data_IF_252715240488
#
_entry.id   IF_252715240488
#
_cell.length_a   1.000
_cell.length_b   1.000
_cell.length_c   1.000
_cell.angle_alpha   90.00
_cell.angle_beta   90.00
_cell.angle_gamma   90.00
#
_symmetry.space_group_name_H-M   'P 1'
#
loop_
_entity.id
_entity.type
_entity.pdbx_description
1 polymer ?
#
# COMPACT_ATOMS: atom_id res chain seq x y z
N UNK A 1 -13.45 51.55 0.79
CA UNK A 1 -12.00 50.95 0.79
C UNK A 1 -11.46 51.18 -0.80
N UNK A 2 -11.95 51.67 -1.93
CA UNK A 2 -11.19 52.68 -2.71
C UNK A 2 -10.32 53.76 -2.37
N UNK A 3 -11.54 54.33 -1.79
CA UNK A 3 -11.18 55.86 -1.39
C UNK A 3 -9.37 56.08 -0.49
N UNK A 4 -9.46 54.79 0.55
CA UNK A 4 -8.72 54.89 1.58
C UNK A 4 -7.32 54.43 0.91
N UNK A 5 -7.41 54.00 -0.25
CA UNK A 5 -6.06 53.42 -0.65
C UNK A 5 -5.48 54.36 -2.06
N UNK A 6 -6.11 55.21 -2.44
CA UNK A 6 -6.19 56.65 -3.27
C UNK A 6 -5.21 57.55 -2.39
N UNK A 7 -5.83 57.89 -0.91
CA UNK A 7 -5.16 58.68 -0.12
C UNK A 7 -3.96 58.77 1.07
N UNK A 8 -3.45 57.45 0.71
CA UNK A 8 -2.15 56.81 1.09
C UNK A 8 -1.71 57.03 2.46
N UNK A 9 -3.15 56.56 3.55
CA UNK A 9 -3.26 56.77 4.66
C UNK A 9 -3.31 54.95 5.30
N UNK A 10 -2.10 55.33 6.48
CA UNK A 10 -1.66 53.52 6.91
C UNK A 10 -3.03 53.70 8.10
N UNK A 11 -3.83 52.66 7.46
CA UNK A 11 -5.39 52.44 8.58
C UNK A 11 -5.02 50.94 9.39
N UNK A 12 -5.05 50.97 10.54
CA UNK A 12 -5.43 49.65 10.74
C UNK A 12 -6.85 49.30 11.46
N UNK A 13 -6.85 48.03 10.73
CA UNK A 13 -8.63 47.64 10.90
C UNK A 13 -8.84 46.41 11.02
N UNK A 14 -9.58 46.36 12.47
CA UNK A 14 -9.86 45.12 13.21
C UNK A 14 -11.14 44.75 12.54
N UNK A 15 -10.97 43.12 11.95
CA UNK A 15 -11.67 42.60 11.45
C UNK A 15 -12.48 41.74 12.44
N UNK A 16 -13.69 41.73 12.88
CA UNK A 16 -14.60 40.96 13.99
C UNK A 16 -15.04 40.03 12.87
N UNK A 17 -14.67 38.42 12.72
CA UNK A 17 -15.21 37.39 12.31
C UNK A 17 -16.49 36.64 13.17
N UNK A 18 -17.99 36.51 12.64
CA UNK A 18 -18.69 36.07 13.39
C UNK A 18 -18.60 34.35 12.95
N UNK A 19 -18.40 33.38 13.41
CA UNK A 19 -18.52 32.28 13.09
C UNK A 19 -19.99 32.25 13.57
N UNK A 20 -20.98 32.13 12.08
CA UNK A 20 -21.99 31.65 12.50
C UNK A 20 -22.33 30.14 12.46
N UNK A 21 -22.72 29.82 13.89
CA UNK A 21 -22.84 28.15 13.56
C UNK A 21 -24.41 28.08 12.75
N UNK A 22 -23.93 27.38 11.67
CA UNK A 22 -25.27 26.74 10.81
C UNK A 22 -25.39 25.99 11.91
N UNK A 23 -26.56 25.75 12.51
CA UNK A 23 -27.44 25.33 13.36
C UNK A 23 -28.13 23.42 12.72
N UNK A 24 -27.59 23.15 11.51
CA UNK A 24 -27.72 21.98 10.68
C UNK A 24 -26.07 21.91 10.38
N UNK A 25 -25.05 21.35 10.91
CA UNK A 25 -24.03 21.17 10.36
C UNK A 25 -23.57 21.19 8.96
N UNK A 26 -22.30 21.50 8.08
CA UNK A 26 -22.57 21.20 6.74
C UNK A 26 -22.64 19.71 6.18
N UNK A 27 -22.20 18.85 7.58
CA UNK A 27 -22.13 17.29 7.10
C UNK A 27 -24.06 16.51 8.60
N UNK A 28 -24.79 17.34 8.51
CA UNK A 28 -25.82 17.03 9.42
C UNK A 28 -26.53 15.55 9.27
N UNK A 29 -26.74 15.69 7.57
CA UNK A 29 -27.66 14.73 7.17
C UNK A 29 -26.93 14.05 6.38
N UNK A 30 -25.25 13.72 6.50
CA UNK A 30 -24.43 12.20 6.01
C UNK A 30 -24.98 11.03 6.32
N UNK A 31 -24.68 9.75 5.84
CA UNK A 31 -25.22 8.66 6.38
C UNK A 31 -23.55 8.04 6.13
N UNK A 32 -23.43 7.77 7.07
CA UNK A 32 -21.90 6.25 6.72
C UNK A 32 -22.67 5.42 6.92
N UNK A 33 -22.11 4.60 5.92
CA UNK A 33 -22.36 2.73 6.00
C UNK A 33 -21.22 2.28 5.26
N UNK A 34 -21.64 0.68 5.45
CA UNK A 34 -20.19 0.06 5.19
C UNK A 34 -20.70 -0.53 3.68
N UNK A 35 -19.61 -1.54 2.76
CA UNK A 35 -19.12 -2.50 1.68
C UNK A 35 -20.97 -2.83 1.52
N UNK A 36 -21.61 -3.31 2.20
CA UNK A 36 -22.52 -4.39 2.04
C UNK A 36 -23.74 -3.23 1.72
N UNK A 37 -23.70 -1.91 1.77
CA UNK A 37 -24.61 -0.53 1.45
C UNK A 37 -24.72 -0.31 0.24
N UNK A 38 -23.76 -0.76 -1.01
CA UNK A 38 -23.99 -0.03 -2.08
C UNK A 38 -23.61 -1.29 -3.12
N UNK A 39 -23.88 -1.26 -4.25
CA UNK A 39 -23.07 -1.81 -5.75
C UNK A 39 -21.99 -0.56 -5.89
N UNK A 40 -20.75 -1.88 -5.96
CA UNK A 40 -19.59 -0.68 -6.96
C UNK A 40 -19.92 -0.43 -7.62
N UNK A 41 -20.74 -0.38 -8.54
CA UNK A 41 -20.80 0.49 -9.32
C UNK A 41 -21.57 1.86 -8.97
N UNK A 42 -22.04 2.25 -7.78
CA UNK A 42 -21.95 3.59 -7.16
C UNK A 42 -20.61 4.37 -7.22
N UNK A 43 -19.31 2.90 -6.75
CA UNK A 43 -18.40 4.04 -6.58
C UNK A 43 -17.47 4.64 -7.98
N UNK A 44 -18.29 4.63 -8.88
CA UNK A 44 -17.40 4.62 -10.43
C UNK A 44 -17.19 6.25 -10.70
N UNK A 45 -18.18 7.26 -10.21
CA UNK A 45 -17.40 8.32 -10.32
C UNK A 45 -17.10 8.82 -9.18
N UNK A 46 -17.05 8.32 -8.29
CA UNK A 46 -15.85 8.72 -7.01
C UNK A 46 -14.69 8.74 -7.08
N UNK A 47 -14.45 7.58 -7.68
CA UNK A 47 -13.31 6.83 -8.31
C UNK A 47 -12.47 7.41 -9.42
N UNK A 48 -13.09 7.74 -10.38
CA UNK A 48 -12.44 8.11 -11.27
C UNK A 48 -12.29 9.69 -11.19
N UNK A 49 -13.12 10.72 -10.86
CA UNK A 49 -13.01 11.73 -10.26
C UNK A 49 -11.55 11.69 -9.08
N UNK A 50 -11.74 10.95 -8.22
CA UNK A 50 -10.14 11.17 -7.79
C UNK A 50 -9.13 10.70 -7.70
N UNK A 51 -8.85 9.77 -8.91
CA UNK A 51 -7.74 8.92 -9.26
C UNK A 51 -7.24 9.03 -10.35
N UNK A 52 -8.43 9.75 -11.22
CA UNK A 52 -8.34 10.48 -13.21
C UNK A 52 -7.82 9.18 -13.55
N UNK A 53 -8.38 7.92 -13.04
CA UNK A 53 -8.17 6.71 -14.23
C UNK A 53 -9.64 6.14 -13.71
N UNK A 54 -9.54 5.48 -15.27
CA UNK A 54 -10.75 4.16 -15.37
C UNK A 54 -11.44 3.40 -14.22
N UNK A 55 -12.59 3.13 -13.69
CA UNK A 55 -12.95 2.21 -12.45
C UNK A 55 -13.01 0.75 -12.98
N UNK A 56 -11.95 -0.09 -12.81
CA UNK A 56 -11.87 -1.24 -12.95
C UNK A 56 -12.54 -2.01 -12.07
N UNK A 57 -13.47 -2.76 -12.71
CA UNK A 57 -14.66 -3.53 -11.88
C UNK A 57 -14.28 -5.21 -11.43
N UNK A 58 -12.82 -5.58 -11.90
CA UNK A 58 -12.37 -6.77 -12.05
C UNK A 58 -11.38 -6.77 -10.75
N UNK A 59 -10.62 -5.75 -10.62
CA UNK A 59 -9.56 -5.20 -10.07
C UNK A 59 -10.08 -5.04 -8.38
N UNK A 60 -11.58 -4.05 -8.67
CA UNK A 60 -12.54 -3.54 -7.35
C UNK A 60 -12.82 -4.91 -6.38
N UNK A 61 -13.38 -6.06 -7.62
CA UNK A 61 -13.80 -7.24 -7.24
C UNK A 61 -13.27 -8.59 -6.30
N UNK A 62 -11.99 -8.01 -6.82
CA UNK A 62 -10.52 -8.73 -6.41
C UNK A 62 -10.00 -8.53 -5.01
N UNK A 63 -10.14 -7.05 -4.94
CA UNK A 63 -9.60 -6.04 -3.90
C UNK A 63 -10.37 -6.50 -2.86
N UNK A 64 -11.90 -6.26 -2.86
CA UNK A 64 -13.13 -6.09 -1.81
C UNK A 64 -13.94 -7.32 -1.70
N UNK A 65 -14.37 -7.68 -2.85
CA UNK A 65 -15.40 -9.33 -2.75
C UNK A 65 -14.41 -10.42 -2.27
N UNK A 66 -13.74 -10.64 -3.04
CA UNK A 66 -12.72 -11.78 -2.88
C UNK A 66 -11.78 -11.70 -1.65
N UNK A 67 -10.61 -10.35 -1.60
CA UNK A 67 -9.82 -9.92 -0.22
C UNK A 67 -10.14 -10.23 0.56
N UNK A 68 -11.88 -9.99 1.16
CA UNK A 68 -12.62 -9.41 1.97
C UNK A 68 -12.05 -7.99 2.85
N UNK A 69 -12.21 -6.94 1.61
CA UNK A 69 -11.72 -5.44 1.43
C UNK A 69 -13.15 -5.16 2.49
N UNK A 70 -12.49 -4.08 3.42
CA UNK A 70 -13.16 -3.10 3.84
C UNK A 70 -13.49 -1.86 3.79
N UNK A 71 -14.80 -1.37 4.26
CA UNK A 71 -14.72 0.74 3.72
C UNK A 71 -15.73 0.92 4.49
N UNK A 72 -15.66 2.17 4.47
CA UNK A 72 -16.52 2.69 5.16
C UNK A 72 -16.90 4.03 3.97
N UNK A 73 -18.13 4.42 3.58
CA UNK A 73 -18.84 5.41 2.54
C UNK A 73 -19.48 6.35 3.40
N UNK A 74 -19.73 7.50 2.94
CA UNK A 74 -20.23 8.39 3.09
C UNK A 74 -21.01 9.24 1.87
N UNK A 75 -22.27 8.90 2.08
CA UNK A 75 -23.38 9.79 1.35
C UNK A 75 -23.75 11.35 1.61
N UNK A 76 -24.15 12.40 0.64
CA UNK A 76 -23.84 13.64 0.99
C UNK A 76 -25.47 13.75 1.98
N UNK A 77 -27.11 12.64 1.60
CA UNK A 77 -27.66 12.32 2.00
C UNK A 77 -27.97 10.95 2.33
N UNK A 78 -28.95 10.47 3.45
CA UNK A 78 -29.32 9.04 3.07
C UNK A 78 -30.37 8.49 1.89
N UNK A 79 -29.87 7.62 1.63
CA UNK A 79 -29.65 7.33 0.03
C UNK A 79 -29.66 8.10 -1.03
N UNK A 80 -28.25 9.10 -0.56
CA UNK A 80 -27.94 10.42 -1.81
C UNK A 80 -26.82 8.97 -2.64
N UNK A 81 -25.99 9.96 -3.11
CA UNK A 81 -24.91 10.08 -3.55
C UNK A 81 -23.79 9.64 -2.81
N UNK A 82 -22.92 8.89 -3.02
CA UNK A 82 -21.55 7.93 -2.19
C UNK A 82 -20.52 9.84 -3.09
N UNK A 83 -20.25 10.27 -1.26
CA UNK A 83 -18.74 11.18 -2.37
C UNK A 83 -17.64 11.15 -1.34
N UNK A 84 -17.81 10.14 -0.53
CA UNK A 84 -16.49 9.66 0.39
C UNK A 84 -16.65 8.66 0.37
N UNK A 85 -15.12 7.67 0.44
CA UNK A 85 -14.94 6.32 0.73
C UNK A 85 -13.62 6.01 1.71
N UNK A 86 -13.45 5.07 2.32
CA UNK A 86 -12.43 5.02 2.95
C UNK A 86 -12.17 3.67 2.90
N UNK A 87 -11.24 2.82 2.17
CA UNK A 87 -11.04 1.48 2.18
C UNK A 87 -9.47 0.75 2.67
N UNK A 88 -9.67 -0.25 2.57
CA UNK A 88 -8.55 -0.87 3.24
C UNK A 88 -8.84 -2.98 3.12
N UNK A 89 -7.60 -3.37 2.96
CA UNK A 89 -7.53 -5.00 2.39
C UNK A 89 -6.63 -5.04 3.29
N UNK A 90 -7.48 -6.36 3.91
CA UNK A 90 -6.67 -6.88 5.53
C UNK A 90 -5.43 -8.15 4.42
N UNK A 91 -4.51 -7.97 5.55
CA UNK A 91 -3.06 -8.66 5.21
C UNK A 91 -3.37 -10.11 6.52
N UNK A 92 -2.79 -10.93 6.28
CA UNK A 92 -2.04 -11.91 7.62
C UNK A 92 -0.71 -11.17 7.62
N UNK A 93 -0.46 -11.36 8.67
CA UNK A 93 1.46 -10.91 8.86
C UNK A 93 1.81 -11.67 10.35
N UNK A 94 3.01 -11.90 10.61
CA UNK A 94 3.54 -12.14 11.41
C UNK A 94 4.26 -10.44 12.32
N UNK A 95 3.43 -10.17 13.26
CA UNK A 95 3.80 -9.37 14.42
C UNK A 95 4.64 -9.53 15.43
N UNK A 96 6.11 -8.88 14.93
CA UNK A 96 7.41 -10.09 15.86
C UNK A 96 6.67 -11.42 16.42
N UNK A 97 6.83 -11.79 15.12
CA UNK A 97 6.36 -13.83 14.62
C UNK A 97 5.30 -14.08 15.64
N UNK A 98 4.26 -12.99 15.91
CA UNK A 98 3.17 -13.74 16.22
C UNK A 98 1.96 -13.73 15.18
N UNK A 99 1.45 -14.69 15.00
CA UNK A 99 0.53 -14.04 13.82
C UNK A 99 -0.69 -13.14 13.91
N UNK A 100 -0.75 -12.17 13.04
CA UNK A 100 -2.02 -11.56 13.08
C UNK A 100 -2.87 -11.09 12.09
N UNK A 101 -3.57 -10.05 12.06
CA UNK A 101 -3.97 -9.09 10.83
C UNK A 101 -3.51 -7.68 10.72
N UNK A 102 -3.20 -7.49 9.72
CA UNK A 102 -3.03 -5.83 9.56
C UNK A 102 -4.32 -5.36 8.45
N UNK A 103 -4.52 -4.51 8.47
CA UNK A 103 -5.21 -3.55 7.13
C UNK A 103 -4.13 -2.64 6.04
N UNK A 104 -4.15 -3.02 4.98
CA UNK A 104 -3.76 -2.18 3.74
C UNK A 104 -4.63 -1.03 3.78
N UNK A 105 -4.55 0.06 4.20
CA UNK A 105 -5.26 1.38 4.15
C UNK A 105 -5.14 1.54 2.22
N UNK A 106 -6.39 1.59 1.73
CA UNK A 106 -6.59 1.90 0.04
C UNK A 106 -7.62 2.69 -0.18
N UNK A 107 -7.36 3.11 -1.99
CA UNK A 107 -9.06 3.69 -2.21
C UNK A 107 -9.47 4.55 -0.99
N UNK A 108 -8.67 5.88 -0.53
CA UNK A 108 -9.21 6.85 0.26
C UNK A 108 -9.75 7.81 -1.00
N UNK A 109 -10.80 8.09 -0.75
CA UNK A 109 -11.29 9.02 -1.62
C UNK A 109 -12.16 9.87 -0.87
N UNK A 110 -12.28 11.10 -1.59
CA UNK A 110 -13.04 12.20 -1.35
C UNK A 110 -13.60 12.84 -2.89
N UNK A 111 -14.95 13.40 -3.56
CA UNK A 111 -14.96 14.02 -4.25
C UNK A 111 -14.36 15.55 -4.37
N UNK A 112 -13.86 15.41 -5.14
CA UNK A 112 -12.73 16.90 -5.18
C UNK A 112 -13.69 18.44 -5.12
N UNK A 113 -15.31 18.56 -5.21
CA UNK A 113 -16.08 18.82 -5.13
C UNK A 113 -16.34 19.47 -3.58
N UNK A 114 -16.08 18.71 -2.49
CA UNK A 114 -16.03 18.51 -1.58
C UNK A 114 -14.94 18.47 -0.81
N UNK A 115 -13.72 18.51 -1.18
CA UNK A 115 -12.27 18.75 -0.82
C UNK A 115 -12.25 19.95 -0.49
N UNK A 116 -12.69 21.13 -0.01
CA UNK A 116 -13.01 22.59 0.25
C UNK A 116 -13.02 23.00 1.44
N UNK A 117 -13.30 21.84 2.53
CA UNK A 117 -13.77 21.85 3.93
C UNK A 117 -12.35 21.12 4.40
N UNK A 118 -11.52 21.71 5.21
CA UNK A 118 -10.43 21.29 6.01
C UNK A 118 -11.22 21.22 7.36
N UNK A 119 -9.98 20.08 8.22
CA UNK A 119 -10.18 19.60 9.82
C UNK A 119 -10.92 18.86 10.27
N UNK A 120 -10.92 18.80 11.46
CA UNK A 120 -11.62 17.42 11.95
C UNK A 120 -13.43 17.73 11.75
N UNK A 121 -13.49 18.07 11.03
CA UNK A 121 -15.25 18.21 10.42
C UNK A 121 -15.04 18.28 9.55
N UNK A 122 -14.28 17.69 8.58
CA UNK A 122 -14.02 17.33 6.92
C UNK A 122 -14.79 16.25 6.69
N UNK A 123 -15.42 16.17 5.44
CA UNK A 123 -15.60 14.47 5.48
C UNK A 123 -14.67 13.30 5.60
N UNK A 124 -13.33 13.98 5.02
CA UNK A 124 -12.49 13.17 4.84
C UNK A 124 -11.91 12.67 6.34
N UNK A 125 -12.31 13.54 7.36
CA UNK A 125 -11.43 13.40 8.52
C UNK A 125 -12.48 12.27 8.91
N UNK A 126 -13.76 12.65 9.09
CA UNK A 126 -15.17 11.96 9.72
C UNK A 126 -14.94 10.34 9.21
N UNK A 127 -15.10 10.37 7.97
CA UNK A 127 -14.75 8.81 6.69
C UNK A 127 -13.57 8.02 7.23
N UNK A 128 -12.35 8.69 7.38
CA UNK A 128 -11.35 8.19 8.15
C UNK A 128 -11.33 7.71 9.36
N UNK A 129 -11.80 8.93 10.34
CA UNK A 129 -11.36 8.52 11.35
C UNK A 129 -13.06 7.08 12.39
N UNK A 130 -13.85 7.59 11.41
CA UNK A 130 -15.16 6.42 11.61
C UNK A 130 -14.78 5.02 10.97
N UNK A 131 -13.62 4.76 10.24
CA UNK A 131 -12.71 3.58 9.22
C UNK A 131 -12.11 2.87 10.79
N UNK A 132 -10.99 3.75 10.59
CA UNK A 132 -9.89 3.32 11.73
C UNK A 132 -10.36 2.93 13.04
N UNK A 133 -11.65 3.91 13.72
CA UNK A 133 -12.39 3.26 14.59
C UNK A 133 -13.01 2.08 15.02
N UNK A 134 -13.66 1.41 13.28
CA UNK A 134 -14.45 0.09 13.23
C UNK A 134 -13.49 -1.00 12.81
N UNK A 135 -12.23 -0.73 12.11
CA UNK A 135 -11.45 -1.79 11.71
C UNK A 135 -9.67 -1.56 12.09
N UNK A 136 -9.26 -0.73 13.20
CA UNK A 136 -8.17 -0.88 13.43
C UNK A 136 -8.25 -0.87 14.49
N UNK A 137 -7.35 -1.67 15.28
CA UNK A 137 -6.75 -1.89 16.78
C UNK A 137 -7.14 -2.54 17.67
N UNK A 138 -6.58 -2.34 19.04
CA UNK A 138 -6.90 -3.91 20.25
C UNK A 138 -8.22 -4.11 20.36
N UNK A 139 -9.13 -3.82 20.08
CA UNK A 139 -10.30 -3.96 19.84
C UNK A 139 -11.32 -4.86 18.87
N UNK A 140 -10.58 -4.47 17.94
CA UNK A 140 -11.34 -5.30 16.33
C UNK A 140 -10.12 -6.54 15.95
N UNK A 141 -10.23 -7.14 14.82
CA UNK A 141 -9.91 -8.18 14.01
C UNK A 141 -8.51 -7.44 13.51
N UNK A 142 -8.23 -6.33 13.30
CA UNK A 142 -7.14 -5.89 12.33
C UNK A 142 -6.36 -5.24 13.72
N UNK A 143 -5.20 -5.96 13.92
CA UNK A 143 -4.24 -5.35 15.18
C UNK A 143 -3.80 -3.57 14.17
N UNK A 144 -2.84 -3.41 13.52
CA UNK A 144 -2.49 -2.26 13.07
C UNK A 144 -3.26 -2.30 11.45
N UNK A 145 -2.68 -0.88 11.02
CA UNK A 145 -3.24 -0.07 9.46
C UNK A 145 -1.77 -0.06 9.24
N UNK A 146 -1.61 -0.34 7.86
CA UNK A 146 -0.63 0.69 7.01
C UNK A 146 -1.00 0.94 5.54
N UNK A 147 -0.33 1.94 4.68
CA UNK A 147 -0.33 2.34 3.89
C UNK A 147 0.73 2.83 3.00
N UNK A 148 0.06 3.38 1.63
CA UNK A 148 1.46 4.61 0.84
C UNK A 148 0.51 5.33 -0.04
N UNK A 149 0.37 5.73 1.29
CA UNK A 149 -0.33 7.41 0.88
C UNK A 149 0.47 8.70 0.00
N UNK A 150 -0.22 8.94 -1.10
CA UNK A 150 0.73 10.23 -1.44
C UNK A 150 1.05 11.66 -0.32
N UNK A 151 1.97 12.15 -0.85
CA UNK A 151 2.26 13.37 0.42
C UNK A 151 1.29 13.93 0.65
N UNK A 152 0.39 15.18 0.21
CA UNK A 152 -0.61 15.00 0.21
C UNK A 152 -1.97 14.71 1.58
N UNK A 153 -2.20 13.79 1.14
CA UNK A 153 -2.46 12.25 2.43
C UNK A 153 -1.95 12.72 3.34
N UNK A 154 -0.83 12.10 3.43
CA UNK A 154 0.20 12.21 4.45
C UNK A 154 0.10 13.15 5.54
N UNK A 155 0.49 14.22 5.05
CA UNK A 155 0.09 15.56 5.70
C UNK A 155 -0.81 15.83 6.30
N UNK A 156 -2.35 15.74 5.74
CA UNK A 156 -3.38 15.82 5.81
C UNK A 156 -3.47 15.34 7.30
N UNK A 157 -3.67 14.07 7.00
CA UNK A 157 -3.56 12.36 8.21
C UNK A 157 -2.95 13.07 9.62
N UNK A 158 -1.42 13.94 9.15
CA UNK A 158 -0.92 13.73 10.53
C UNK A 158 -1.29 15.16 10.72
N UNK A 159 -1.97 15.84 10.20
CA UNK A 159 -2.41 17.34 10.91
C UNK A 159 -3.72 17.36 12.27
N UNK A 160 -4.31 16.04 11.21
CA UNK A 160 -5.43 16.01 12.06
C UNK A 160 -5.29 14.74 13.23
N UNK A 161 -4.22 13.96 13.17
CA UNK A 161 -3.73 13.43 14.38
C UNK A 161 -4.79 11.79 13.79
N UNK A 162 -4.54 11.54 12.88
CA UNK A 162 -4.91 9.93 12.72
C UNK A 162 -4.16 9.37 12.46
N UNK A 163 -2.70 9.77 11.75
CA UNK A 163 -2.03 9.04 11.71
C UNK A 163 -0.43 9.81 12.62
N UNK A 164 0.50 8.81 12.80
CA UNK A 164 1.86 8.99 13.06
C UNK A 164 2.83 8.23 11.43
N UNK A 165 4.31 8.62 11.70
CA UNK A 165 5.13 7.66 11.11
C UNK A 165 6.19 6.72 11.42
N UNK A 166 6.08 5.58 10.71
CA UNK A 166 6.68 4.43 11.41
C UNK A 166 7.49 4.44 10.24
N UNK A 167 7.78 4.51 8.71
CA UNK A 167 8.93 4.20 7.97
C UNK A 167 9.13 5.39 6.79
N UNK A 168 9.72 5.05 5.88
CA UNK A 168 10.06 5.58 4.43
C UNK A 168 10.02 4.32 3.72
N UNK A 169 9.24 4.58 2.85
CA UNK A 169 9.67 3.89 1.37
C UNK A 169 10.75 4.58 0.07
N UNK A 170 11.59 3.63 -0.24
CA UNK A 170 12.10 3.95 -0.86
C UNK A 170 12.54 2.78 -2.05
N UNK A 171 12.89 3.50 -3.10
CA UNK A 171 13.24 2.84 -4.59
C UNK A 171 14.70 2.41 -4.63
N UNK A 172 15.24 1.05 -4.47
CA UNK A 172 17.09 0.89 -4.96
C UNK A 172 16.46 0.24 -6.72
N UNK A 173 17.39 1.28 -7.31
CA UNK A 173 17.77 0.83 -8.77
C UNK A 173 18.87 -0.14 -9.11
N UNK A 174 18.80 -1.31 -9.76
CA UNK A 174 20.18 -2.28 -10.08
C UNK A 174 20.71 -1.29 -11.19
N UNK A 175 22.13 -1.40 -10.87
CA UNK A 175 22.92 -1.51 -12.63
C UNK A 175 23.28 -2.58 -13.24
N UNK A 176 22.66 -3.04 -14.93
CA UNK A 176 22.83 -3.68 -15.61
C UNK A 176 24.07 -4.36 -15.81
N UNK A 177 24.50 -5.49 -15.08
CA UNK A 177 25.75 -6.13 -15.11
C UNK A 177 26.56 -6.06 -17.20
N UNK A 178 27.31 -5.63 -17.06
CA UNK A 178 28.04 -5.99 -18.55
C UNK A 178 28.08 -6.88 -19.06
N UNK A 179 28.44 -8.31 -18.29
CA UNK A 179 28.73 -9.22 -18.51
C UNK A 179 27.53 -10.14 -17.96
N UNK A 180 26.36 -10.15 -17.84
CA UNK A 180 25.30 -11.47 -16.84
C UNK A 180 25.55 -12.97 -17.13
N UNK A 181 25.97 -12.75 -16.05
CA UNK A 181 26.31 -14.95 -16.24
C UNK A 181 25.02 -15.04 -14.46
N UNK A 182 24.47 -15.86 -15.35
CA UNK A 182 23.52 -16.78 -13.93
C UNK A 182 23.62 -17.94 -13.82
N UNK A 183 23.97 -18.93 -12.40
CA UNK A 183 23.98 -20.19 -12.68
C UNK A 183 22.54 -20.48 -12.47
N UNK A 184 21.30 -19.99 -12.44
CA UNK A 184 19.71 -20.30 -11.41
C UNK A 184 18.87 -20.98 -12.55
N UNK A 185 18.35 -22.05 -12.16
CA UNK A 185 17.72 -22.52 -13.12
C UNK A 185 16.30 -21.86 -12.30
N UNK A 186 15.95 -21.20 -13.58
CA UNK A 186 14.61 -20.30 -13.16
C UNK A 186 13.53 -21.01 -13.96
N UNK A 187 12.37 -21.05 -13.51
CA UNK A 187 10.86 -21.95 -14.16
C UNK A 187 9.96 -20.43 -13.51
N UNK A 188 8.67 -20.39 -14.72
CA UNK A 188 7.37 -19.74 -13.93
C UNK A 188 6.67 -20.46 -13.02
N UNK A 189 6.60 -20.26 -12.04
CA UNK A 189 5.78 -20.75 -10.99
C UNK A 189 5.13 -21.06 -11.25
N UNK A 190 4.29 -22.11 -11.19
CA UNK A 190 3.02 -22.61 -11.21
C UNK A 190 2.45 -23.28 -9.77
N UNK A 191 1.70 -22.35 -9.37
CA UNK A 191 1.11 -22.71 -7.77
C UNK A 191 -0.62 -23.94 -8.17
N UNK A 192 -0.88 -24.40 -9.35
CA UNK A 192 -1.73 -26.07 -9.69
C UNK A 192 -0.59 -27.21 -9.03
N UNK A 193 0.41 -26.75 -9.36
CA UNK A 193 1.57 -27.92 -9.04
C UNK A 193 1.77 -28.14 -7.68
N UNK A 194 1.27 -29.25 -6.91
CA UNK A 194 1.68 -29.32 -5.51
C UNK A 194 2.74 -29.37 -4.88
N UNK A 195 4.23 -29.74 -6.07
CA UNK A 195 5.10 -29.78 -5.20
C UNK A 195 6.21 -28.65 -5.40
N UNK A 196 5.80 -27.52 -6.19
CA UNK A 196 6.34 -25.83 -5.91
C UNK A 196 5.32 -25.38 -5.18
N UNK A 197 3.88 -25.45 -5.32
CA UNK A 197 3.50 -25.00 -3.56
C UNK A 197 3.81 -25.19 -2.40
N UNK A 198 3.85 -27.03 -2.71
CA UNK A 198 5.15 -27.32 -1.11
C UNK A 198 6.33 -26.30 -0.79
N UNK A 199 7.17 -26.45 -1.91
CA UNK A 199 8.60 -25.98 -2.09
C UNK A 199 8.46 -24.17 -1.15
N UNK A 200 7.26 -23.77 -2.06
CA UNK A 200 7.30 -22.21 -2.04
C UNK A 200 6.84 -22.08 -0.42
N UNK A 201 6.27 -22.70 0.44
CA UNK A 201 5.83 -22.58 1.49
C UNK A 201 6.63 -23.09 2.36
N UNK A 202 7.86 -24.31 1.93
CA UNK A 202 9.18 -24.25 2.67
C UNK A 202 10.00 -22.87 2.50
N UNK A 203 10.08 -22.47 1.69
CA UNK A 203 10.84 -21.07 1.84
C UNK A 203 10.44 -20.11 2.71
N UNK A 204 8.71 -19.80 2.54
CA UNK A 204 8.53 -18.64 3.23
C UNK A 204 8.78 -19.02 4.97
N UNK A 205 8.44 -20.56 5.32
CA UNK A 205 8.96 -20.51 6.18
C UNK A 205 10.37 -20.75 7.08
N UNK A 206 11.21 -20.89 6.52
CA UNK A 206 12.63 -20.23 6.55
C UNK A 206 12.78 -18.97 6.28
N UNK A 207 12.32 -18.18 5.55
CA UNK A 207 12.04 -16.47 5.82
C UNK A 207 11.61 -16.31 7.18
N UNK A 208 10.37 -16.62 7.22
CA UNK A 208 9.26 -16.00 8.38
C UNK A 208 10.52 -16.27 9.89
N UNK A 209 11.17 -17.43 9.87
CA UNK A 209 11.83 -17.60 11.20
C UNK A 209 12.66 -16.26 11.18
N UNK A 210 13.41 -15.72 10.92
CA UNK A 210 14.32 -14.93 10.52
C UNK A 210 13.71 -13.89 10.58
N UNK A 211 12.62 -13.59 10.19
CA UNK A 211 11.98 -11.78 10.63
C UNK A 211 11.38 -12.45 12.16
N UNK A 212 11.33 -13.31 13.07
CA UNK A 212 11.09 -12.54 14.16
C UNK A 212 10.88 -11.57 14.75
N UNK A 213 12.25 -10.62 15.09
CA UNK A 213 11.56 -9.26 15.64
C UNK A 213 11.18 -7.61 14.85
N UNK A 214 10.63 -8.45 13.33
CA UNK A 214 9.82 -7.96 11.94
C UNK A 214 8.13 -7.80 12.13
N UNK A 215 7.77 -7.26 11.37
CA UNK A 215 6.34 -7.47 10.59
C UNK A 215 6.54 -7.66 9.28
N UNK A 216 6.02 -9.09 8.91
CA UNK A 216 6.42 -9.06 7.87
C UNK A 216 4.67 -9.83 7.33
N UNK A 217 4.43 -9.36 6.17
CA UNK A 217 3.41 -10.23 5.65
C UNK A 217 3.51 -11.50 5.29
N UNK A 218 2.54 -12.64 5.52
CA UNK A 218 2.36 -13.91 5.22
C UNK A 218 2.68 -13.80 3.50
N UNK A 219 3.80 -14.66 3.23
CA UNK A 219 4.10 -14.94 1.80
C UNK A 219 3.90 -16.49 1.57
N UNK A 220 3.33 -17.43 1.43
CA UNK A 220 2.83 -18.26 1.25
C UNK A 220 1.97 -18.57 0.06
N UNK A 221 2.17 -20.23 -0.30
CA UNK A 221 1.48 -20.15 -2.03
C UNK A 221 0.06 -19.55 -1.50
N UNK A 222 -0.59 -19.64 -0.89
CA UNK A 222 -1.68 -18.97 -0.70
C UNK A 222 -2.20 -18.05 -0.88
N UNK A 223 -1.17 -17.05 0.10
CA UNK A 223 -1.40 -15.63 -0.41
C UNK A 223 -0.68 -15.34 -1.86
N UNK A 224 0.13 -16.13 -2.51
CA UNK A 224 0.73 -15.46 -3.72
C UNK A 224 -0.30 -15.98 -4.71
N UNK A 225 -1.08 -17.34 -4.82
CA UNK A 225 -2.17 -17.27 -5.13
C UNK A 225 -3.34 -15.95 -5.63
N UNK A 226 -3.63 -15.64 -4.32
CA UNK A 226 -4.58 -14.65 -4.28
C UNK A 226 -3.80 -13.62 -4.81
N UNK A 227 -2.60 -12.85 -4.32
CA UNK A 227 -2.01 -11.61 -4.30
C UNK A 227 -1.98 -11.65 -6.12
N UNK A 228 -1.25 -12.15 -6.67
CA UNK A 228 -0.76 -12.80 -8.11
C UNK A 228 -1.02 -13.31 -9.08
N UNK A 229 -1.73 -14.69 -8.91
CA UNK A 229 -2.09 -15.28 -9.94
C UNK A 229 -3.81 -15.40 -10.00
N UNK A 230 -4.65 -14.77 -8.84
CA UNK A 230 -5.93 -13.97 -9.22
C UNK A 230 -6.04 -13.09 -9.74
N UNK A 231 -5.13 -11.93 -9.44
CA UNK A 231 -5.13 -10.50 -9.35
C UNK A 231 -5.69 -10.50 -11.08
N UNK A 232 -6.11 -9.45 -11.34
CA UNK A 232 -6.71 -9.39 -12.97
C UNK A 232 -5.33 -9.10 -13.58
N UNK A 233 -4.24 -8.52 -13.41
CA UNK A 233 -2.91 -7.62 -14.03
C UNK A 233 -2.00 -9.48 -14.20
N UNK A 234 -2.68 -10.62 -13.86
CA UNK A 234 -1.41 -11.58 -14.08
C UNK A 234 -2.38 -12.06 -15.37
N UNK A 235 -3.72 -12.18 -15.44
CA UNK A 235 -4.44 -12.75 -16.59
C UNK A 235 -4.30 -11.80 -17.79
N UNK A 236 -3.72 -10.42 -17.49
CA UNK A 236 -3.13 -9.35 -18.16
C UNK A 236 -1.60 -9.62 -18.54
N UNK A 237 -1.23 -10.35 -18.19
CA UNK A 237 0.44 -10.68 -18.16
C UNK A 237 1.36 -9.76 -17.59
N UNK A 238 0.85 -8.81 -17.06
CA UNK A 238 1.35 -7.98 -16.10
C UNK A 238 2.56 -8.51 -15.85
N UNK A 239 1.91 -9.35 -14.50
CA UNK A 239 2.79 -10.45 -13.15
C UNK A 239 3.34 -11.67 -13.87
N UNK A 240 4.90 -11.71 -13.73
CA UNK A 240 5.79 -12.70 -13.61
C UNK A 240 5.99 -13.63 -12.71
N UNK A 241 5.39 -14.20 -12.14
CA UNK A 241 6.43 -15.16 -10.52
C UNK A 241 7.05 -16.08 -11.18
N UNK A 242 8.28 -16.35 -10.64
CA UNK A 242 9.24 -17.14 -11.19
C UNK A 242 9.89 -18.03 -9.86
N UNK A 243 10.08 -19.38 -9.77
CA UNK A 243 10.81 -20.36 -8.76
C UNK A 243 12.18 -20.74 -9.36
N UNK A 244 12.76 -20.34 -8.29
CA UNK A 244 14.59 -20.52 -8.50
C UNK A 244 14.68 -21.96 -7.57
N UNK A 245 15.61 -22.39 -8.32
CA UNK A 245 16.41 -24.07 -7.99
C UNK A 245 17.91 -23.75 -7.99
N UNK A 246 18.28 -23.95 -6.84
CA UNK A 246 19.82 -24.33 -7.13
C UNK A 246 20.51 -25.60 -8.17
N UNK A 247 21.80 -25.97 -8.25
CA UNK A 247 22.31 -26.52 -9.04
C UNK A 247 21.87 -27.86 -8.72
N UNK A 248 21.47 -28.37 -7.28
CA UNK A 248 21.30 -29.52 -6.87
C UNK A 248 19.58 -29.39 -6.90
N UNK A 249 18.79 -28.79 -7.78
CA UNK A 249 17.39 -28.55 -7.83
C UNK A 249 16.56 -28.29 -6.66
N UNK A 250 17.24 -27.72 -5.82
CA UNK A 250 16.33 -27.43 -4.75
C UNK A 250 15.86 -26.02 -4.70
N UNK A 251 14.69 -26.06 -4.43
CA UNK A 251 14.33 -24.42 -4.20
C UNK A 251 14.91 -23.59 -3.28
N UNK A 252 15.08 -22.37 -4.07
CA UNK A 252 15.82 -21.36 -3.59
C UNK A 252 15.03 -20.04 -3.32
N UNK A 253 14.46 -19.67 -4.23
CA UNK A 253 13.76 -18.46 -3.88
C UNK A 253 12.77 -18.35 -4.85
N UNK A 254 11.68 -17.45 -4.58
CA UNK A 254 10.64 -17.20 -5.59
C UNK A 254 10.66 -15.99 -5.70
N UNK A 255 10.69 -15.11 -6.92
CA UNK A 255 10.52 -14.06 -6.83
C UNK A 255 9.55 -13.41 -7.94
N UNK A 256 8.61 -12.37 -7.71
CA UNK A 256 7.23 -11.87 -8.82
C UNK A 256 8.16 -10.67 -9.20
N UNK A 257 8.03 -10.41 -10.68
CA UNK A 257 8.28 -9.19 -11.71
C UNK A 257 6.49 -8.57 -11.90
N UNK A 258 7.30 -7.37 -12.04
CA UNK A 258 5.91 -6.60 -12.73
C UNK A 258 6.44 -5.92 -13.56
N UNK A 259 6.05 -5.44 -15.17
CA UNK A 259 6.46 -4.63 -16.28
C UNK A 259 6.23 -3.05 -15.62
N UNK A 260 7.30 -2.35 -15.64
CA UNK A 260 6.96 -1.11 -15.19
C UNK A 260 7.64 0.23 -15.58
N UNK A 261 7.03 0.83 -16.94
CA UNK A 261 7.23 1.49 -18.07
C UNK A 261 7.92 0.85 -18.60
N UNK A 262 9.63 1.31 -18.76
CA UNK A 262 11.38 0.48 -19.62
C UNK A 262 11.51 -0.20 -18.71
N UNK A 263 11.06 -0.34 -17.31
CA UNK A 263 11.94 -1.27 -15.98
C UNK A 263 11.42 -2.09 -15.71
N UNK A 264 12.01 -2.65 -14.88
CA UNK A 264 10.91 -4.48 -14.23
C UNK A 264 11.37 -3.83 -12.64
N UNK A 265 9.97 -4.13 -11.99
CA UNK A 265 9.83 -3.82 -10.62
C UNK A 265 9.81 -5.25 -10.16
N UNK A 266 10.47 -5.51 -9.18
CA UNK A 266 10.52 -6.36 -8.38
C UNK A 266 9.30 -6.75 -7.13
N UNK A 267 8.37 -7.28 -7.26
CA UNK A 267 7.21 -7.06 -6.53
C UNK A 267 7.35 -7.69 -5.42
N UNK A 268 8.20 -8.56 -5.04
CA UNK A 268 8.10 -9.99 -4.11
C UNK A 268 9.50 -10.51 -4.52
N UNK A 269 9.89 -11.10 -3.02
CA UNK A 269 11.57 -12.17 -3.12
C UNK A 269 11.60 -13.08 -1.72
N UNK A 270 11.03 -14.33 -1.91
CA UNK A 270 10.73 -15.15 -1.01
C UNK A 270 12.02 -16.14 -1.01
N UNK A 271 12.80 -15.82 -0.34
CA UNK A 271 14.00 -16.09 0.09
C UNK A 271 14.52 -16.62 1.71
N UNK A 272 15.22 -17.91 2.01
CA UNK A 272 15.84 -17.58 3.48
C UNK A 272 16.40 -15.92 3.68
N UNK A 273 16.23 -15.62 4.51
CA UNK A 273 16.76 -14.51 4.86
C UNK A 273 18.55 -14.02 4.52
N UNK A 274 19.53 -15.07 4.63
CA UNK A 274 20.65 -15.00 4.34
C UNK A 274 20.91 -15.46 3.09
N UNK A 275 20.20 -15.73 1.86
CA UNK A 275 20.30 -16.00 0.74
C UNK A 275 19.86 -14.63 -0.13
N UNK A 276 18.88 -13.68 0.49
CA UNK A 276 18.21 -12.42 0.10
C UNK A 276 19.25 -11.59 -1.00
N UNK A 277 20.18 -10.71 -0.67
CA UNK A 277 21.42 -10.66 -1.33
C UNK A 277 21.97 -11.12 -2.15
N UNK A 278 22.63 -12.31 -2.51
CA UNK A 278 23.11 -13.14 -3.32
C UNK A 278 22.14 -13.59 -4.29
N UNK A 279 20.67 -13.61 -3.96
CA UNK A 279 19.72 -14.12 -4.71
C UNK A 279 19.32 -12.77 -5.64
N UNK A 280 19.37 -11.90 -4.94
CA UNK A 280 19.13 -10.62 -5.65
C UNK A 280 20.31 -10.34 -6.73
N UNK A 281 21.63 -10.24 -6.45
CA UNK A 281 22.35 -10.32 -7.57
C UNK A 281 22.26 -11.15 -8.64
N UNK A 282 21.92 -12.68 -8.94
CA UNK A 282 21.55 -13.37 -9.34
C UNK A 282 20.51 -13.03 -10.16
N UNK A 283 19.25 -12.85 -9.56
CA UNK A 283 17.89 -11.90 -10.21
C UNK A 283 18.16 -10.64 -11.22
N UNK A 284 18.85 -9.89 -11.00
CA UNK A 284 19.45 -8.95 -11.84
C UNK A 284 20.36 -9.62 -13.07
N UNK A 285 21.08 -9.86 -12.76
CA UNK A 285 21.60 -11.17 -14.10
C UNK A 285 20.76 -11.98 -14.87
N UNK A 286 19.40 -12.65 -14.48
CA UNK A 286 18.47 -13.32 -15.00
C UNK A 286 17.66 -11.98 -15.66
N UNK A 287 17.30 -11.20 -15.52
CA UNK A 287 16.88 -10.08 -15.67
C UNK A 287 17.41 -9.58 -16.87
N UNK A 288 18.51 -8.65 -17.04
CA UNK A 288 19.23 -8.54 -17.89
C UNK A 288 19.55 -9.31 -19.18
N UNK A 289 19.06 -10.87 -19.02
CA UNK A 289 19.33 -11.84 -20.21
C UNK A 289 17.96 -11.96 -20.66
N UNK A 290 17.15 -11.89 -19.94
CA UNK A 290 15.57 -12.71 -20.53
C UNK A 290 14.53 -11.64 -20.57
N UNK A 291 15.33 -10.21 -20.41
CA UNK A 291 14.24 -9.11 -20.53
C UNK A 291 14.95 -7.82 -21.39
N UNK A 292 16.07 -7.94 -22.01
CA UNK A 292 16.51 -7.61 -22.94
C UNK A 292 17.18 -6.18 -22.72
N UNK A 293 17.93 -6.34 -21.38
CA UNK A 293 18.62 -5.37 -20.69
C UNK A 293 17.33 -4.34 -20.31
N UNK A 294 16.56 -4.72 -20.08
CA UNK A 294 15.81 -3.66 -19.11
C UNK A 294 16.34 -3.76 -17.27
N UNK A 295 16.21 -2.10 -16.73
CA UNK A 295 16.66 -2.43 -15.14
C UNK A 295 16.03 -2.65 -14.27
N UNK A 296 16.46 -3.52 -13.30
CA UNK A 296 15.78 -4.03 -12.56
C UNK A 296 15.63 -3.15 -11.26
N UNK A 297 14.34 -3.04 -10.25
CA UNK A 297 14.25 -2.05 -9.44
C UNK A 297 13.51 -2.83 -8.22
N UNK A 298 13.92 -2.44 -6.88
CA UNK A 298 12.88 -2.87 -5.72
C UNK A 298 12.24 -1.61 -5.39
N UNK A 299 10.93 -1.82 -4.41
CA UNK A 299 10.97 -0.41 -3.59
C UNK A 299 10.39 -1.60 -2.26
N UNK A 300 11.00 -0.98 -1.09
CA UNK A 300 11.24 -1.44 0.11
C UNK A 300 11.17 -0.82 1.31
N UNK A 301 10.85 -0.69 2.23
CA UNK A 301 10.71 0.33 3.71
C UNK A 301 12.75 0.06 4.17
N UNK A 302 12.41 1.78 4.16
CA UNK A 302 14.04 2.38 4.40
C UNK A 302 14.92 1.53 5.76
N UNK A 303 13.97 1.15 6.44
CA UNK A 303 14.62 0.38 7.54
C UNK A 303 15.35 -1.10 6.95
N UNK A 304 14.94 -1.61 5.58
CA UNK A 304 15.70 -2.65 5.11
C UNK A 304 16.26 -2.69 3.96
N UNK A 305 16.52 -1.48 3.63
CA UNK A 305 17.62 -1.10 2.63
C UNK A 305 18.74 -1.82 2.61
N UNK A 306 19.52 -1.98 3.59
CA UNK A 306 20.64 -2.87 4.22
C UNK A 306 20.59 -4.21 3.83
N UNK A 307 19.14 -5.19 3.58
CA UNK A 307 19.08 -6.72 3.01
C UNK A 307 19.05 -6.39 1.85
N UNK A 308 18.80 -5.73 0.78
CA UNK A 308 18.72 -5.74 -0.43
C UNK A 308 19.82 -4.89 -1.50
N UNK A 309 20.50 -4.07 -0.84
CA UNK A 309 21.45 -3.35 -1.18
C UNK A 309 22.46 -4.02 -2.22
N UNK A 310 22.72 -3.90 -3.14
CA UNK A 310 23.77 -4.05 -3.81
C UNK A 310 25.06 -3.52 -4.21
N UNK A 311 26.28 -3.71 -4.61
CA UNK A 311 27.05 -2.40 -5.40
C UNK A 311 26.63 -1.66 -6.17
N UNK A 312 26.92 -0.34 -6.00
CA UNK A 312 26.47 0.29 -7.76
C UNK A 312 25.13 0.06 -7.73
N UNK A 313 24.16 0.37 -6.51
CA UNK A 313 22.68 0.53 -6.97
C UNK A 313 22.63 1.65 -6.29
N UNK A 314 21.52 2.47 -7.36
CA UNK A 314 20.87 4.27 -6.75
C UNK A 314 19.74 3.84 -6.18
N UNK A 315 19.99 4.71 -4.87
CA UNK A 315 18.92 4.86 -4.12
C UNK A 315 18.04 6.11 -3.98
N UNK A 316 16.57 5.89 -4.24
CA UNK A 316 16.16 7.24 -4.57
C UNK A 316 14.94 7.08 -3.44
N UNK A 317 14.36 8.09 -2.68
CA UNK A 317 13.16 8.73 -2.36
C UNK A 317 12.10 9.00 -3.25
N UNK A 318 11.06 7.78 -2.88
CA UNK A 318 9.57 7.66 -3.44
C UNK A 318 8.59 8.92 -3.02
N UNK A 319 9.20 9.23 -1.83
CA UNK A 319 8.83 10.38 -1.16
C UNK A 319 6.88 10.21 -0.65
N UNK A 320 7.21 8.26 -0.57
CA UNK A 320 6.14 7.76 0.28
C UNK A 320 6.72 7.39 1.99
N UNK A 321 5.30 7.67 2.89
CA UNK A 321 6.26 8.10 4.14
C UNK A 321 5.09 6.61 4.72
N UNK A 322 5.41 5.55 5.71
CA UNK A 322 4.51 4.64 6.12
C UNK A 322 3.46 5.10 7.04
N UNK A 323 2.60 5.10 7.21
CA UNK A 323 2.05 5.71 8.10
C UNK A 323 1.69 4.53 9.66
N UNK A 324 1.04 4.75 10.59
CA UNK A 324 0.56 3.58 11.65
C UNK A 324 -0.43 4.58 11.75
N UNK A 325 -1.81 3.89 12.51
CA UNK A 325 -3.03 4.76 12.86
C UNK A 325 -2.75 5.12 14.33
N UNK A 326 -2.57 6.66 14.71
CA UNK A 326 -2.45 7.31 15.78
C UNK A 326 -4.18 8.03 16.44
N UNK A 327 -5.35 7.53 16.00
CA UNK A 327 -6.50 8.07 16.39
C UNK A 327 -7.38 7.28 17.23
N UNK A 328 -7.11 5.83 17.49
CA UNK A 328 -7.83 5.11 18.37
C UNK A 328 -6.37 4.22 19.18
N UNK A 329 -7.16 3.19 19.90
CA UNK A 329 -5.65 2.54 20.78
C UNK A 329 -5.19 0.89 19.75
N UNK A 330 -4.08 0.92 19.59
CA UNK A 330 -3.23 0.00 18.79
C UNK A 330 -2.02 0.25 19.68
N UNK A 331 -1.23 -0.86 18.82
CA UNK A 331 0.17 -0.63 18.60
C UNK A 331 0.91 0.84 18.30
N UNK A 332 1.92 1.51 19.34
CA UNK A 332 2.17 2.94 19.13
C UNK A 332 3.72 2.70 17.89
N UNK A 333 3.72 4.03 17.03
CA UNK A 333 4.67 4.02 16.86
C UNK A 333 5.89 4.08 16.68
N UNK A 334 6.24 4.13 18.13
CA UNK A 334 7.50 3.94 18.66
C UNK A 334 7.81 2.33 18.32
N UNK A 335 7.04 0.89 18.88
CA UNK A 335 7.37 0.02 18.33
C UNK A 335 7.34 -0.08 16.97
N UNK A 336 6.54 0.29 16.02
CA UNK A 336 6.02 0.02 14.76
C UNK A 336 7.38 0.30 14.11
N UNK A 337 8.11 1.63 14.47
CA UNK A 337 9.80 2.07 14.00
C UNK A 337 10.63 1.47 13.12
N UNK A 338 10.75 1.53 11.78
CA UNK A 338 11.53 0.37 11.28
C UNK A 338 11.03 -0.89 10.74
N UNK A 339 10.06 -1.43 11.83
CA UNK A 339 9.97 -3.00 11.92
C UNK A 339 9.40 -3.73 10.73
N UNK A 340 8.86 -3.36 9.43
CA UNK A 340 7.87 -3.51 8.50
C UNK A 340 8.72 -4.27 7.30
N UNK A 341 9.03 -5.06 7.33
CA UNK A 341 9.12 -5.26 5.87
C UNK A 341 8.09 -4.84 4.51
N UNK A 342 8.16 -4.40 3.65
CA UNK A 342 7.47 -4.05 2.76
C UNK A 342 8.18 -3.75 1.70
N UNK A 343 7.12 -4.59 0.72
CA UNK A 343 7.97 -4.40 -0.54
C UNK A 343 6.89 -3.98 -1.73
N UNK A 344 7.29 -3.36 -2.88
CA UNK A 344 6.05 -3.04 -3.77
C UNK A 344 4.84 -4.09 -3.98
N UNK A 345 5.32 -5.25 -3.77
CA UNK A 345 3.63 -6.52 -3.86
C UNK A 345 2.83 -6.40 -2.82
N UNK A 346 3.25 -5.40 -1.27
CA UNK A 346 2.22 -4.98 -0.59
C UNK A 346 1.63 -3.73 -1.00
N UNK A 347 1.69 -3.11 -2.05
CA UNK A 347 1.53 -2.19 -2.71
C UNK A 347 0.08 -2.29 -3.88
N UNK A 348 -1.08 -1.85 -3.54
CA UNK A 348 -2.27 -1.80 -4.98
C UNK A 348 -2.15 -1.03 -6.14
N UNK A 349 -1.61 -1.44 -7.07
CA UNK A 349 -1.71 -0.53 -8.27
C UNK A 349 -2.66 -0.59 -9.12
N UNK A 350 -2.98 1.11 -9.80
CA UNK A 350 -3.87 0.92 -10.52
C UNK A 350 -3.80 0.91 -11.75
#
# INVERSE_FOLDING_TARGET
MATEFEESRRSLKVFKFRKEQDSLGEYSNVEFADIGSFSSAELKRLFEESFHTEFDQEQWRWKYEFGNGRCVVARSEPGGNIVSHYGGAPREILYFGQPNVAIQVCDVMVLPEIRRHYGKRSLFFNTAATFLEREIGNTVRQLLGFGFPNQKAMKIALRLGLYEKTDDFIELVYSVPEKPSSALQVELANLEDQQQSDAIDGLWQQMATAFGDAIIGIRDSSYLKYRYFQHPFYHRGLYHPYLVRDEAGHPSALFVLKAHGDELLLMDLISPAVDIKPMLGEIVAFCCKQWQGRALKIWITRAWQEAVQLPDCVVNDLGIEIPCNSWNRGPDAETLYGAWWLTAGDMDFM
#
